data_IF_789653283269
#
_entry.id   IF_789653283269
#
_cell.length_a   1.000
_cell.length_b   1.000
_cell.length_c   1.000
_cell.angle_alpha   90.00
_cell.angle_beta   90.00
_cell.angle_gamma   90.00
#
_symmetry.space_group_name_H-M   'P 1'
#
loop_
_entity.id
_entity.type
_entity.pdbx_description
1 polymer ?
#
# COMPACT_ATOMS: atom_id res chain seq x y z
N UNK A 1 -42.73 23.28 -29.01
CA UNK A 1 -42.55 22.31 -28.40
C UNK A 1 -41.13 22.33 -27.79
N UNK A 2 -40.26 22.28 -27.01
CA UNK A 2 -38.60 22.24 -26.45
C UNK A 2 -38.30 21.46 -25.49
N UNK A 3 -37.91 20.11 -25.31
CA UNK A 3 -36.70 20.10 -24.64
C UNK A 3 -35.14 19.43 -24.88
N UNK A 4 -34.56 19.49 -23.77
CA UNK A 4 -34.41 19.89 -22.39
C UNK A 4 -32.41 20.22 -22.98
N UNK A 5 -32.33 21.31 -22.79
CA UNK A 5 -30.75 21.60 -22.22
C UNK A 5 -29.94 20.47 -21.01
N UNK A 6 -29.02 19.24 -21.73
CA UNK A 6 -28.35 18.73 -20.90
C UNK A 6 -27.17 19.70 -20.68
N UNK A 7 -26.48 19.04 -19.12
CA UNK A 7 -25.67 20.11 -18.66
C UNK A 7 -24.34 19.32 -19.15
N UNK A 8 -24.26 20.37 -19.67
CA UNK A 8 -22.70 20.89 -20.36
C UNK A 8 -21.76 20.53 -19.05
N UNK A 9 -21.02 19.81 -19.54
CA UNK A 9 -19.40 19.05 -18.26
C UNK A 9 -18.84 20.44 -18.72
N UNK A 10 -18.52 21.27 -18.48
CA UNK A 10 -17.74 22.31 -18.29
C UNK A 10 -16.67 21.56 -17.93
N UNK A 11 -15.48 21.00 -18.51
CA UNK A 11 -14.05 20.65 -18.52
C UNK A 11 -13.60 21.57 -18.18
N UNK A 12 -12.52 22.54 -16.95
CA UNK A 12 -11.86 23.50 -16.32
C UNK A 12 -11.27 22.60 -17.15
N UNK A 13 -10.50 23.46 -18.73
CA UNK A 13 -9.12 23.16 -19.22
C UNK A 13 -8.53 25.02 -18.54
N UNK A 14 -7.74 24.02 -17.54
CA UNK A 14 -6.56 25.05 -16.93
C UNK A 14 -5.67 25.40 -18.31
N UNK A 15 -5.61 26.26 -18.72
CA UNK A 15 -4.69 26.44 -19.86
C UNK A 15 -3.37 25.62 -19.68
N UNK A 16 -2.99 24.57 -20.96
CA UNK A 16 -1.70 23.56 -20.49
C UNK A 16 -1.09 24.84 -21.33
N UNK A 17 0.02 25.10 -20.50
CA UNK A 17 1.46 25.81 -21.14
C UNK A 17 2.05 24.50 -22.29
N UNK A 18 1.73 24.58 -23.50
CA UNK A 18 2.51 23.60 -24.59
C UNK A 18 3.49 22.49 -24.15
N UNK A 19 4.86 22.93 -23.52
CA UNK A 19 6.00 22.50 -23.18
C UNK A 19 5.72 21.67 -21.59
N UNK A 20 4.34 21.74 -20.95
CA UNK A 20 5.02 21.22 -20.21
C UNK A 20 4.33 19.78 -19.87
N UNK A 21 5.33 18.98 -19.69
CA UNK A 21 4.96 17.45 -19.59
C UNK A 21 4.54 17.29 -18.25
N UNK A 22 3.11 16.97 -18.17
CA UNK A 22 2.24 16.33 -17.07
C UNK A 22 2.50 15.13 -16.24
N UNK A 23 3.90 15.28 -15.54
CA UNK A 23 4.34 14.42 -14.73
C UNK A 23 3.34 13.89 -13.32
N UNK A 24 2.67 13.21 -13.73
CA UNK A 24 1.82 12.71 -12.31
C UNK A 24 2.70 12.47 -11.30
N UNK A 25 2.92 12.87 -9.94
CA UNK A 25 3.29 12.49 -9.00
C UNK A 25 2.98 10.79 -8.51
N UNK A 26 4.01 10.28 -7.78
CA UNK A 26 4.17 9.10 -7.61
C UNK A 26 2.34 8.38 -7.04
N UNK A 27 1.59 9.10 -6.31
CA UNK A 27 0.63 8.48 -6.09
C UNK A 27 -0.56 8.96 -6.97
N UNK A 28 -0.16 9.90 -7.75
CA UNK A 28 -1.05 9.92 -9.46
C UNK A 28 -0.62 8.90 -10.00
N UNK A 29 0.20 8.07 -10.22
CA UNK A 29 0.95 7.27 -10.55
C UNK A 29 0.12 6.09 -10.66
N UNK A 30 -0.05 5.57 -9.08
CA UNK A 30 -0.17 4.27 -8.42
C UNK A 30 -1.88 4.20 -8.64
N UNK A 31 -2.45 5.53 -8.32
CA UNK A 31 -3.47 5.73 -8.84
C UNK A 31 -4.21 5.40 -10.19
N UNK A 32 -3.72 6.00 -10.80
CA UNK A 32 -3.95 6.06 -12.14
C UNK A 32 -4.07 4.70 -13.20
N UNK A 33 -3.16 3.79 -12.52
CA UNK A 33 -2.52 2.08 -12.80
C UNK A 33 -3.50 1.92 -12.17
N UNK A 34 -3.85 1.94 -10.83
CA UNK A 34 -4.88 0.98 -10.16
C UNK A 34 -6.22 0.87 -10.97
N UNK A 35 -6.74 2.45 -10.97
CA UNK A 35 -7.80 2.47 -11.87
C UNK A 35 -8.06 2.03 -13.71
N UNK A 36 -6.83 2.13 -13.69
CA UNK A 36 -6.87 1.58 -15.46
C UNK A 36 -6.80 -0.21 -15.10
N UNK A 37 -6.55 -0.74 -14.12
CA UNK A 37 -6.30 -2.31 -14.26
C UNK A 37 -7.67 -2.58 -13.75
N UNK A 38 -8.46 -1.99 -12.68
CA UNK A 38 -9.84 -2.09 -12.72
C UNK A 38 -10.77 -2.24 -13.59
N UNK A 39 -10.56 -0.80 -14.12
CA UNK A 39 -11.58 -0.92 -15.49
C UNK A 39 -11.17 -2.11 -16.44
N UNK A 40 -9.92 -2.14 -16.88
CA UNK A 40 -10.07 -3.85 -17.13
C UNK A 40 -9.87 -4.92 -16.98
N UNK A 41 -10.08 -5.11 -15.72
CA UNK A 41 -10.96 -6.29 -14.85
C UNK A 41 -12.18 -6.26 -15.04
N UNK A 42 -13.17 -5.33 -14.90
CA UNK A 42 -14.17 -5.00 -14.87
C UNK A 42 -14.94 -5.23 -16.21
N UNK A 43 -13.97 -4.92 -17.35
CA UNK A 43 -14.56 -5.26 -18.63
C UNK A 43 -14.20 -6.64 -19.23
N UNK A 44 -13.00 -7.51 -18.53
CA UNK A 44 -12.96 -9.28 -18.48
C UNK A 44 -13.77 -9.97 -17.43
N UNK A 45 -14.16 -9.24 -16.64
CA UNK A 45 -15.14 -9.85 -15.44
C UNK A 45 -15.80 -11.11 -16.00
N UNK A 46 -16.12 -12.09 -17.31
CA UNK A 46 -16.73 -12.73 -17.80
C UNK A 46 -16.17 -14.00 -17.91
N UNK A 47 -14.62 -13.34 -18.54
CA UNK A 47 -13.57 -14.02 -19.02
C UNK A 47 -13.21 -14.49 -17.88
N UNK A 48 -13.05 -13.43 -16.98
CA UNK A 48 -12.04 -13.94 -15.34
C UNK A 48 -12.83 -14.91 -14.80
N UNK A 49 -14.06 -14.79 -14.44
CA UNK A 49 -15.38 -15.42 -14.25
C UNK A 49 -15.01 -16.95 -14.74
N UNK A 50 -15.22 -17.05 -15.89
CA UNK A 50 -15.50 -18.85 -16.57
C UNK A 50 -13.88 -19.45 -16.61
N UNK A 51 -12.67 -18.02 -16.30
CA UNK A 51 -11.22 -18.71 -15.74
C UNK A 51 -11.33 -19.23 -14.43
N UNK A 52 -12.22 -18.40 -13.68
CA UNK A 52 -11.96 -18.99 -12.00
C UNK A 52 -12.98 -20.29 -12.21
N UNK A 53 -14.08 -20.43 -12.94
CA UNK A 53 -14.74 -21.86 -12.67
C UNK A 53 -14.51 -22.99 -13.13
N UNK A 54 -13.40 -22.80 -14.12
CA UNK A 54 -12.57 -23.80 -14.63
C UNK A 54 -11.55 -24.07 -13.95
N UNK A 55 -10.94 -23.55 -13.03
CA UNK A 55 -10.21 -23.77 -12.09
C UNK A 55 -10.26 -24.37 -10.76
N UNK A 56 -11.47 -24.34 -10.50
CA UNK A 56 -12.41 -25.49 -9.22
C UNK A 56 -11.71 -26.23 -8.97
N UNK A 57 -11.27 -27.53 -9.89
CA UNK A 57 -11.04 -28.87 -9.69
C UNK A 57 -9.53 -28.64 -9.16
N UNK A 58 -8.74 -27.65 -9.22
CA UNK A 58 -7.53 -27.92 -8.73
C UNK A 58 -7.66 -26.64 -7.32
N UNK A 59 -7.59 -27.16 -6.13
CA UNK A 59 -7.77 -26.37 -4.78
C UNK A 59 -6.26 -25.45 -5.08
N UNK A 60 -6.91 -24.29 -4.81
CA UNK A 60 -5.52 -22.75 -5.02
C UNK A 60 -5.56 -23.30 -3.14
N UNK A 61 -3.87 -24.11 -3.30
CA UNK A 61 -3.53 -24.10 -2.10
C UNK A 61 -2.53 -22.76 -1.81
N UNK A 62 -3.49 -21.94 -1.30
CA UNK A 62 -2.11 -20.50 -1.05
C UNK A 62 -1.67 -21.05 -0.67
N UNK A 63 -0.10 -21.02 -0.78
CA UNK A 63 0.90 -21.09 0.36
C UNK A 63 0.24 -20.39 1.70
N UNK A 64 0.52 -21.17 2.98
CA UNK A 64 0.27 -20.43 3.92
C UNK A 64 1.00 -19.81 4.05
N UNK A 65 0.69 -17.75 5.02
CA UNK A 65 1.35 -16.86 4.68
C UNK A 65 3.07 -16.88 4.66
N UNK A 66 2.92 -17.73 5.92
CA UNK A 66 4.13 -18.09 6.59
C UNK A 66 5.54 -18.96 5.47
N UNK A 67 4.86 -19.34 4.50
CA UNK A 67 5.56 -19.93 3.41
C UNK A 67 6.46 -19.07 2.41
N UNK A 68 5.54 -17.65 1.90
CA UNK A 68 5.65 -16.52 1.29
C UNK A 68 6.89 -15.86 1.93
N UNK A 69 8.02 -15.69 0.79
CA UNK A 69 9.00 -14.64 1.72
C UNK A 69 8.56 -13.64 2.37
N UNK A 70 8.48 -12.90 3.61
CA UNK A 70 8.58 -11.80 4.09
C UNK A 70 8.51 -10.20 2.95
N UNK A 71 7.41 -9.77 2.70
CA UNK A 71 7.66 -8.76 1.78
C UNK A 71 8.47 -7.48 2.25
N UNK A 72 9.04 -6.72 1.28
CA UNK A 72 10.25 -5.77 1.97
C UNK A 72 9.71 -4.87 3.04
N UNK A 73 8.18 -4.79 3.33
CA UNK A 73 7.94 -3.82 4.46
C UNK A 73 7.61 -4.52 5.57
N UNK A 74 7.68 -6.02 5.44
CA UNK A 74 7.90 -6.35 6.88
C UNK A 74 8.96 -6.67 7.36
N UNK A 75 10.10 -6.87 6.39
CA UNK A 75 11.90 -7.17 6.15
C UNK A 75 11.86 -5.93 7.25
N UNK A 76 11.73 -4.65 6.60
CA UNK A 76 11.77 -3.72 7.38
C UNK A 76 11.54 -3.24 8.46
N UNK A 77 9.93 -3.74 8.62
CA UNK A 77 9.83 -3.08 10.49
C UNK A 77 10.80 -4.63 11.30
N UNK A 78 10.50 -5.81 10.89
CA UNK A 78 11.90 -6.95 11.42
C UNK A 78 12.97 -6.20 11.66
N UNK A 79 13.61 -5.84 10.82
CA UNK A 79 15.02 -4.80 11.05
C UNK A 79 15.18 -3.88 11.92
N UNK A 80 13.59 -2.78 11.99
CA UNK A 80 13.98 -1.85 12.51
C UNK A 80 13.60 -2.18 13.93
N UNK A 81 12.61 -2.90 14.26
CA UNK A 81 12.41 -3.40 15.13
C UNK A 81 13.57 -3.55 16.37
N UNK A 82 14.41 -4.68 15.70
CA UNK A 82 15.21 -5.81 16.13
C UNK A 82 16.49 -4.57 16.64
N UNK A 83 16.63 -3.87 15.72
CA UNK A 83 17.79 -2.64 15.56
C UNK A 83 17.41 -2.28 17.13
N UNK A 84 15.85 -1.10 16.89
CA UNK A 84 15.65 -0.83 18.36
C UNK A 84 15.75 -1.09 19.74
N UNK A 85 14.97 -2.26 19.58
CA UNK A 85 15.59 -3.23 20.93
C UNK A 85 16.97 -3.53 21.19
N UNK A 86 17.99 -3.76 20.11
CA UNK A 86 18.92 -4.16 20.31
C UNK A 86 19.99 -2.54 21.24
N UNK A 87 19.46 -1.59 20.90
CA UNK A 87 20.20 -0.33 21.35
C UNK A 87 19.24 0.00 22.34
N UNK A 88 18.13 -0.31 23.15
CA UNK A 88 17.61 0.00 24.51
C UNK A 88 18.11 -0.92 25.00
N UNK A 89 18.33 -2.18 25.03
CA UNK A 89 19.09 -3.45 25.57
C UNK A 89 20.11 -2.74 26.14
N UNK A 90 20.87 -2.58 25.25
CA UNK A 90 22.22 -1.39 25.54
C UNK A 90 22.25 -0.31 26.43
N UNK A 91 21.22 0.26 26.76
CA UNK A 91 20.65 1.31 27.69
C UNK A 91 20.84 2.37 26.93
N UNK A 92 20.61 2.71 25.50
CA UNK A 92 21.17 4.34 24.86
C UNK A 92 19.65 4.98 25.44
N UNK A 93 19.39 6.26 25.23
CA UNK A 93 18.58 7.29 25.70
C UNK A 93 17.74 7.06 23.94
N UNK A 94 16.20 7.29 23.97
CA UNK A 94 15.58 7.12 22.92
C UNK A 94 15.80 8.34 22.06
N UNK A 95 16.58 9.85 22.48
CA UNK A 95 17.03 10.68 21.78
C UNK A 95 17.88 10.07 20.92
N UNK A 96 19.18 9.58 21.50
CA UNK A 96 20.31 8.78 20.18
C UNK A 96 19.57 8.05 19.36
N UNK A 97 18.81 6.95 20.12
CA UNK A 97 18.15 5.62 19.29
C UNK A 97 17.68 6.41 17.61
N UNK A 98 16.74 7.77 18.14
CA UNK A 98 16.10 8.36 17.13
C UNK A 98 17.11 8.92 16.21
N UNK A 99 18.10 9.64 16.90
CA UNK A 99 19.26 9.93 15.94
C UNK A 99 19.95 8.82 14.91
N UNK A 100 20.13 8.11 16.01
CA UNK A 100 21.11 7.21 14.87
C UNK A 100 20.13 6.59 13.90
N UNK A 101 18.90 5.83 14.27
CA UNK A 101 18.51 5.38 13.44
C UNK A 101 17.22 6.20 12.20
N UNK A 102 17.67 7.65 12.49
CA UNK A 102 16.99 8.52 11.32
C UNK A 102 15.16 8.33 11.44
N UNK A 103 15.26 8.26 12.74
CA UNK A 103 13.39 7.93 13.10
C UNK A 103 13.39 8.93 14.27
N UNK A 104 11.73 9.29 13.84
CA UNK A 104 11.28 10.29 15.71
C UNK A 104 10.98 9.37 16.50
N UNK A 105 10.84 10.22 17.83
CA UNK A 105 11.02 10.22 18.67
C UNK A 105 9.66 8.84 19.21
N UNK A 106 8.81 9.65 18.81
CA UNK A 106 7.23 8.77 18.83
C UNK A 106 7.77 7.03 18.14
N UNK A 107 8.01 7.25 17.54
CA UNK A 107 7.89 5.71 16.32
C UNK A 107 9.37 4.82 16.87
N UNK A 108 10.55 5.36 17.87
CA UNK A 108 11.48 4.60 18.67
C UNK A 108 10.74 3.94 20.19
N UNK A 109 9.90 5.06 20.69
CA UNK A 109 9.13 4.57 21.58
C UNK A 109 7.87 3.43 20.69
N UNK A 110 7.34 3.65 19.87
CA UNK A 110 6.33 2.54 19.45
C UNK A 110 7.19 1.31 19.14
N UNK A 111 8.05 1.63 18.23
CA UNK A 111 8.93 -0.67 18.55
C UNK A 111 9.57 -0.64 19.61
N UNK A 112 9.85 0.60 20.65
CA UNK A 112 10.63 -0.37 21.85
C UNK A 112 8.84 -1.20 22.73
N UNK A 113 7.74 -0.10 22.68
CA UNK A 113 6.39 -0.27 23.85
C UNK A 113 5.75 -1.91 22.60
N UNK A 114 5.75 -1.59 22.05
CA UNK A 114 4.96 -2.68 20.93
C UNK A 114 5.53 -3.82 20.12
N UNK A 115 5.07 -5.29 20.79
CA UNK A 115 5.84 -6.48 20.34
C UNK A 115 5.41 -6.56 19.00
N UNK A 116 6.53 -7.60 18.19
CA UNK A 116 6.47 -7.43 16.90
C UNK A 116 5.53 -7.76 16.10
N UNK A 117 4.51 -9.52 16.95
CA UNK A 117 3.79 -9.44 16.26
C UNK A 117 2.41 -8.55 16.08
N UNK A 118 2.08 -7.88 16.97
CA UNK A 118 1.09 -6.55 17.21
C UNK A 118 1.65 -5.30 15.92
N UNK A 119 3.05 -5.29 15.81
CA UNK A 119 3.93 -4.27 14.66
C UNK A 119 3.16 -4.88 13.57
N UNK A 120 3.23 -6.45 12.90
CA UNK A 120 2.80 -6.97 12.20
C UNK A 120 1.61 -7.32 11.64
N UNK A 121 0.50 -7.24 12.70
CA UNK A 121 -0.60 -7.57 12.63
C UNK A 121 -1.69 -5.99 12.23
N UNK A 122 -0.89 -4.87 12.65
CA UNK A 122 -1.61 -3.57 12.62
C UNK A 122 -1.98 -3.44 11.12
N UNK A 123 -2.87 -2.82 10.19
CA UNK A 123 -3.79 -2.30 9.38
C UNK A 123 -2.56 -1.55 8.51
N UNK A 124 -1.72 -1.05 8.82
CA UNK A 124 -0.67 -0.08 8.37
C UNK A 124 0.19 -0.76 7.52
N UNK A 125 0.45 -2.18 7.70
CA UNK A 125 1.77 -3.39 7.13
C UNK A 125 0.92 -3.89 6.25
N UNK A 126 -0.35 -3.90 6.32
CA UNK A 126 -1.35 -4.77 5.04
C UNK A 126 -2.51 -5.70 5.31
N UNK A 127 -3.09 -5.56 6.60
CA UNK A 127 -4.70 -5.70 6.26
C UNK A 127 -6.17 -4.94 6.38
N UNK A 128 -6.25 -4.52 4.92
CA UNK A 128 -7.59 -4.71 4.85
C UNK A 128 -8.82 -5.36 4.74
N UNK A 129 -9.45 -5.90 5.98
CA UNK A 129 -10.42 -6.73 6.37
C UNK A 129 -11.12 -6.63 4.85
N UNK A 130 -11.75 -8.04 5.17
CA UNK A 130 -13.43 -8.50 3.91
C UNK A 130 -14.29 -7.11 3.98
#
# INVERSE_FOLDING_TARGET
>A
MRPPRGPGRRSRAAATCPDATQVADRFHLLQSLSRAVEKVCHQHRSCLKKHAERGQDRPIQMPPLDALPPTLIVQRVLNRHAETNRMVATGYPVSEIARRLSLDRKTVRHYRDTDLDMLLASPRLGSRPP
#
